data_IF_161952613553
#
_entry.id   IF_161952613553
#
_cell.length_a   1.000
_cell.length_b   1.000
_cell.length_c   1.000
_cell.angle_alpha   90.00
_cell.angle_beta   90.00
_cell.angle_gamma   90.00
#
_symmetry.space_group_name_H-M   'P 1'
#
loop_
_entity.id
_entity.type
_entity.pdbx_description
1 polymer ?
2 non-polymer ?
#
# COMPACT_ATOMS: atom_id res chain seq x y z
N UNK A 22 32.84 8.26 -21.84
CA UNK A 22 32.48 7.06 -21.09
C UNK A 22 30.98 7.03 -20.79
N UNK A 23 30.26 6.14 -21.46
CA UNK A 23 28.81 6.04 -21.20
C UNK A 23 28.48 5.17 -20.01
N UNK A 24 29.36 4.22 -19.67
CA UNK A 24 29.12 3.32 -18.55
C UNK A 24 29.35 3.99 -17.21
N UNK A 25 30.35 4.88 -17.13
CA UNK A 25 30.53 5.67 -15.92
C UNK A 25 29.57 6.85 -15.84
N UNK A 26 28.96 7.22 -16.97
CA UNK A 26 27.93 8.25 -16.96
C UNK A 26 26.54 7.67 -16.71
N UNK A 27 26.42 6.35 -16.67
CA UNK A 27 25.13 5.73 -16.39
C UNK A 27 24.90 5.60 -14.89
N UNK A 28 25.90 5.10 -14.16
CA UNK A 28 25.75 4.96 -12.71
C UNK A 28 25.81 6.29 -11.98
N UNK A 29 26.32 7.34 -12.61
CA UNK A 29 26.40 8.64 -11.97
C UNK A 29 25.20 9.52 -12.30
N UNK A 30 24.67 9.44 -13.52
CA UNK A 30 23.62 10.34 -13.94
C UNK A 30 22.26 9.68 -14.13
N UNK A 31 22.19 8.34 -14.12
CA UNK A 31 20.91 7.66 -14.26
C UNK A 31 20.57 6.80 -13.05
N UNK A 32 21.49 5.93 -12.61
CA UNK A 32 21.19 5.07 -11.48
C UNK A 32 21.20 5.87 -10.18
N UNK A 33 21.99 6.94 -10.11
CA UNK A 33 21.89 7.86 -8.99
C UNK A 33 20.70 8.79 -9.11
N UNK A 34 19.96 8.74 -10.23
CA UNK A 34 18.73 9.50 -10.39
C UNK A 34 17.49 8.66 -10.14
N UNK A 35 17.53 7.36 -10.43
CA UNK A 35 16.43 6.47 -10.06
C UNK A 35 16.36 6.29 -8.55
N UNK A 36 17.52 6.29 -7.89
CA UNK A 36 17.56 6.22 -6.44
C UNK A 36 17.37 7.59 -5.79
N UNK A 37 17.34 8.66 -6.58
CA UNK A 37 16.97 9.95 -6.03
C UNK A 37 15.50 10.26 -6.30
N UNK A 38 14.99 9.85 -7.46
CA UNK A 38 13.55 9.97 -7.70
C UNK A 38 12.76 9.02 -6.82
N UNK A 39 13.20 7.76 -6.73
CA UNK A 39 12.54 6.77 -5.90
C UNK A 39 12.59 7.09 -4.42
N UNK A 40 13.56 7.90 -3.99
CA UNK A 40 13.54 8.47 -2.66
C UNK A 40 12.52 9.60 -2.56
N UNK A 41 12.58 10.55 -3.50
CA UNK A 41 11.79 11.77 -3.40
C UNK A 41 10.34 11.59 -3.81
N UNK A 42 10.00 10.53 -4.56
CA UNK A 42 8.61 10.30 -4.90
C UNK A 42 7.82 9.72 -3.74
N UNK A 43 8.49 9.19 -2.72
CA UNK A 43 7.83 8.66 -1.54
C UNK A 43 7.79 9.65 -0.40
N UNK A 44 8.21 10.89 -0.63
CA UNK A 44 8.23 11.92 0.41
C UNK A 44 6.88 12.62 0.38
N UNK A 45 6.06 12.32 1.37
CA UNK A 45 4.75 12.92 1.56
C UNK A 45 4.62 12.99 3.08
N UNK A 46 5.03 14.10 3.69
CA UNK A 46 5.01 14.14 5.16
C UNK A 46 3.62 14.16 5.75
N UNK A 47 2.63 14.62 5.00
CA UNK A 47 1.28 14.63 5.50
C UNK A 47 0.46 13.45 5.05
N UNK A 48 1.13 12.39 4.57
CA UNK A 48 0.42 11.21 4.10
C UNK A 48 -0.12 10.39 5.26
N UNK A 49 0.61 10.37 6.37
CA UNK A 49 0.11 9.71 7.57
C UNK A 49 -0.89 10.57 8.33
N UNK A 50 -0.94 11.87 8.03
CA UNK A 50 -1.80 12.81 8.73
C UNK A 50 -2.89 13.37 7.82
N UNK A 51 -3.50 12.53 6.99
CA UNK A 51 -4.66 12.98 6.22
C UNK A 51 -5.92 12.90 7.05
N UNK A 52 -6.15 11.75 7.69
CA UNK A 52 -7.34 11.53 8.50
C UNK A 52 -7.37 12.34 9.81
N UNK A 53 -6.26 12.57 10.53
CA UNK A 53 -6.32 13.59 11.60
C UNK A 53 -6.48 15.01 11.07
N UNK A 54 -6.16 15.27 9.80
CA UNK A 54 -6.40 16.59 9.25
C UNK A 54 -7.86 16.78 8.86
N UNK A 55 -8.50 15.73 8.34
CA UNK A 55 -9.90 15.83 7.97
C UNK A 55 -10.80 15.89 9.20
N UNK A 56 -10.49 15.08 10.20
CA UNK A 56 -11.31 15.02 11.41
C UNK A 56 -10.97 16.11 12.42
N UNK A 57 -9.93 16.90 12.16
CA UNK A 57 -9.57 18.00 13.04
C UNK A 57 -10.43 19.22 12.79
N UNK A 58 -10.10 20.33 13.45
CA UNK A 58 -10.88 21.56 13.26
C UNK A 58 -10.62 22.28 11.94
N UNK A 59 -9.63 21.83 11.16
CA UNK A 59 -9.27 22.53 9.93
C UNK A 59 -10.32 22.31 8.85
N UNK A 60 -10.61 21.04 8.53
CA UNK A 60 -11.65 20.72 7.57
C UNK A 60 -13.01 20.53 8.23
N UNK A 61 -13.02 20.08 9.48
CA UNK A 61 -14.20 19.88 10.31
C UNK A 61 -15.20 18.91 9.66
N UNK A 62 -14.72 17.69 9.47
CA UNK A 62 -15.58 16.59 9.04
C UNK A 62 -15.93 15.72 10.24
N UNK A 63 -17.16 15.23 10.24
CA UNK A 63 -17.59 14.34 11.30
C UNK A 63 -17.08 12.94 10.94
N UNK A 64 -16.82 12.12 11.94
CA UNK A 64 -16.35 10.77 11.71
C UNK A 64 -17.33 10.02 10.81
N UNK A 65 -18.61 10.15 11.11
CA UNK A 65 -19.66 9.52 10.33
C UNK A 65 -19.57 9.92 8.86
N UNK A 66 -18.89 11.04 8.57
CA UNK A 66 -18.76 11.46 7.19
C UNK A 66 -17.50 10.95 6.52
N UNK A 67 -16.52 10.51 7.29
CA UNK A 67 -15.27 10.01 6.71
C UNK A 67 -15.30 8.48 6.58
N UNK A 68 -15.81 7.79 7.59
CA UNK A 68 -15.83 6.32 7.55
C UNK A 68 -16.87 5.78 6.57
N UNK A 69 -17.95 6.51 6.34
CA UNK A 69 -19.04 6.00 5.52
C UNK A 69 -19.21 6.71 4.18
N UNK A 70 -18.62 7.89 4.00
CA UNK A 70 -18.87 8.66 2.80
C UNK A 70 -17.62 9.08 2.03
N UNK A 71 -16.44 9.01 2.65
CA UNK A 71 -15.21 9.46 2.02
C UNK A 71 -14.25 8.29 1.79
N UNK A 72 -13.92 7.56 2.85
CA UNK A 72 -13.03 6.40 2.76
C UNK A 72 -13.56 5.20 1.95
N UNK A 73 -14.87 4.90 1.86
CA UNK A 73 -15.28 3.85 0.90
C UNK A 73 -15.12 4.26 -0.55
N UNK A 74 -15.01 5.54 -0.88
CA UNK A 74 -14.73 5.93 -2.26
C UNK A 74 -13.29 5.64 -2.63
N UNK A 75 -12.42 5.42 -1.65
CA UNK A 75 -11.05 4.99 -1.93
C UNK A 75 -11.03 3.57 -2.49
N UNK A 76 -11.88 2.69 -1.98
CA UNK A 76 -11.91 1.30 -2.43
C UNK A 76 -12.87 1.08 -3.60
N UNK A 77 -13.57 2.12 -4.05
CA UNK A 77 -14.41 2.02 -5.24
C UNK A 77 -13.65 2.44 -6.48
N UNK A 78 -12.95 3.57 -6.41
CA UNK A 78 -12.20 4.05 -7.55
C UNK A 78 -10.96 3.18 -7.78
N UNK A 79 -10.46 2.54 -6.72
CA UNK A 79 -9.35 1.62 -6.86
C UNK A 79 -9.74 0.35 -7.61
N UNK A 80 -11.03 0.03 -7.66
CA UNK A 80 -11.49 -0.97 -8.61
C UNK A 80 -11.60 -0.37 -10.01
N UNK A 81 -11.91 0.92 -10.09
CA UNK A 81 -12.19 1.54 -11.38
C UNK A 81 -10.91 1.91 -12.13
N UNK A 82 -9.82 2.16 -11.39
CA UNK A 82 -8.58 2.55 -12.05
C UNK A 82 -7.47 1.51 -11.91
N UNK A 83 -7.78 0.29 -11.48
CA UNK A 83 -6.73 -0.72 -11.38
C UNK A 83 -6.33 -1.23 -12.75
N UNK A 84 -7.30 -1.71 -13.52
CA UNK A 84 -7.06 -2.21 -14.88
C UNK A 84 -6.84 -1.10 -15.91
N UNK A 85 -7.48 0.09 -15.84
CA UNK A 85 -7.05 1.15 -16.77
C UNK A 85 -5.63 1.65 -16.57
N UNK A 86 -5.11 1.67 -15.33
CA UNK A 86 -3.75 2.15 -15.14
C UNK A 86 -2.74 1.05 -15.50
N UNK A 87 -3.05 -0.20 -15.15
CA UNK A 87 -2.12 -1.31 -15.40
C UNK A 87 -1.96 -1.57 -16.90
N UNK A 88 -2.99 -1.31 -17.69
CA UNK A 88 -2.84 -1.39 -19.14
C UNK A 88 -2.12 -0.16 -19.67
N UNK A 89 -2.33 1.00 -19.04
CA UNK A 89 -1.71 2.23 -19.51
C UNK A 89 -0.25 2.32 -19.10
N UNK A 90 0.12 1.71 -17.96
CA UNK A 90 1.50 1.82 -17.51
C UNK A 90 2.45 0.97 -18.33
N UNK A 91 1.94 0.00 -19.08
CA UNK A 91 2.79 -0.77 -19.98
C UNK A 91 2.74 -0.25 -21.40
N UNK A 92 1.62 0.36 -21.79
CA UNK A 92 1.48 0.89 -23.14
C UNK A 92 2.22 2.20 -23.32
N UNK A 93 2.34 3.00 -22.25
CA UNK A 93 3.04 4.28 -22.32
C UNK A 93 4.49 4.18 -21.88
N UNK A 94 4.99 2.97 -21.63
CA UNK A 94 6.36 2.70 -21.19
C UNK A 94 6.68 3.40 -19.86
N UNK A 95 5.72 3.35 -18.93
CA UNK A 95 5.91 3.54 -17.49
C UNK A 95 6.27 4.96 -17.04
N UNK A 96 6.60 5.85 -17.97
CA UNK A 96 6.95 7.22 -17.58
C UNK A 96 5.76 8.16 -17.42
N UNK A 97 4.76 8.24 -18.33
CA UNK A 97 3.66 9.18 -18.08
C UNK A 97 2.71 8.71 -16.98
N UNK A 98 2.79 7.46 -16.54
CA UNK A 98 2.02 7.03 -15.39
C UNK A 98 2.80 7.32 -14.11
N UNK A 99 4.12 7.22 -14.15
CA UNK A 99 4.95 7.77 -13.07
C UNK A 99 4.84 9.29 -13.00
N UNK A 100 4.59 9.93 -14.14
CA UNK A 100 4.24 11.34 -14.12
C UNK A 100 2.83 11.54 -13.58
N UNK A 101 1.94 10.59 -13.82
CA UNK A 101 0.58 10.66 -13.32
C UNK A 101 0.51 10.34 -11.83
N UNK A 102 1.34 9.39 -11.41
CA UNK A 102 1.40 9.00 -10.01
C UNK A 102 1.75 10.21 -9.16
N UNK A 103 2.72 11.00 -9.63
CA UNK A 103 3.12 12.18 -8.90
C UNK A 103 2.14 13.33 -9.06
N UNK A 104 1.47 13.42 -10.21
CA UNK A 104 0.55 14.53 -10.44
C UNK A 104 -0.80 14.29 -9.77
N UNK A 105 -1.20 13.02 -9.62
CA UNK A 105 -2.42 12.73 -8.88
C UNK A 105 -2.20 12.87 -7.39
N UNK A 106 -0.93 12.86 -6.98
CA UNK A 106 -0.57 13.06 -5.59
C UNK A 106 -0.81 14.54 -5.29
N UNK A 107 -0.39 15.39 -6.22
CA UNK A 107 -0.60 16.84 -6.08
C UNK A 107 -2.08 17.16 -6.10
N UNK A 108 -2.87 16.41 -6.89
CA UNK A 108 -4.31 16.64 -6.95
C UNK A 108 -5.00 16.18 -5.67
N UNK A 109 -4.38 15.26 -4.93
CA UNK A 109 -4.90 14.90 -3.61
C UNK A 109 -4.63 16.02 -2.62
N UNK A 110 -3.39 16.51 -2.56
CA UNK A 110 -3.05 17.56 -1.62
C UNK A 110 -3.53 18.94 -2.04
N UNK A 111 -4.02 19.10 -3.27
CA UNK A 111 -4.74 20.32 -3.60
C UNK A 111 -6.18 20.26 -3.11
N UNK A 112 -6.83 19.10 -3.27
CA UNK A 112 -8.18 18.93 -2.76
C UNK A 112 -8.23 18.87 -1.24
N UNK A 113 -7.14 18.47 -0.59
CA UNK A 113 -7.09 18.52 0.87
C UNK A 113 -6.98 19.96 1.37
N UNK A 114 -6.40 20.85 0.57
CA UNK A 114 -6.16 22.21 1.00
C UNK A 114 -7.11 23.23 0.36
N UNK A 115 -7.93 22.80 -0.60
CA UNK A 115 -8.92 23.68 -1.21
C UNK A 115 -10.34 23.17 -1.11
N UNK A 116 -10.54 21.90 -0.81
CA UNK A 116 -11.89 21.33 -0.75
C UNK A 116 -12.45 21.37 0.66
N UNK A 117 -13.75 21.63 0.74
CA UNK A 117 -14.44 21.73 2.03
C UNK A 117 -15.70 20.89 2.14
N UNK A 118 -16.34 20.53 1.03
CA UNK A 118 -17.52 19.69 1.07
C UNK A 118 -17.13 18.23 1.12
N UNK A 119 -18.12 17.35 1.27
CA UNK A 119 -17.85 15.92 1.24
C UNK A 119 -17.51 15.48 -0.17
N UNK A 120 -18.10 16.12 -1.19
CA UNK A 120 -17.83 15.74 -2.57
C UNK A 120 -16.43 16.15 -3.02
N UNK A 121 -15.79 17.08 -2.32
CA UNK A 121 -14.41 17.42 -2.63
C UNK A 121 -13.40 16.54 -1.91
N UNK A 122 -13.85 15.67 -1.01
CA UNK A 122 -12.99 14.65 -0.45
C UNK A 122 -13.26 13.27 -1.02
N UNK A 123 -14.43 13.06 -1.64
CA UNK A 123 -14.62 11.85 -2.43
C UNK A 123 -13.77 11.90 -3.69
N UNK A 124 -13.63 13.09 -4.28
CA UNK A 124 -12.73 13.26 -5.41
C UNK A 124 -11.27 13.17 -4.98
N UNK A 125 -10.99 13.52 -3.72
CA UNK A 125 -9.64 13.37 -3.18
C UNK A 125 -9.25 11.90 -3.08
N UNK A 126 -10.19 11.04 -2.67
CA UNK A 126 -9.91 9.61 -2.60
C UNK A 126 -9.98 8.93 -3.96
N UNK A 127 -10.50 9.61 -4.98
CA UNK A 127 -10.46 9.05 -6.32
C UNK A 127 -9.07 9.23 -6.93
N UNK A 128 -8.48 10.41 -6.76
CA UNK A 128 -7.10 10.62 -7.17
C UNK A 128 -6.12 9.86 -6.30
N UNK A 129 -6.48 9.57 -5.05
CA UNK A 129 -5.58 8.79 -4.20
C UNK A 129 -5.55 7.33 -4.62
N UNK A 130 -6.63 6.83 -5.20
CA UNK A 130 -6.62 5.46 -5.69
C UNK A 130 -5.85 5.32 -6.99
N UNK A 131 -5.68 6.40 -7.74
CA UNK A 131 -4.79 6.38 -8.89
C UNK A 131 -3.35 6.27 -8.43
N UNK A 132 -3.01 6.92 -7.31
CA UNK A 132 -1.66 6.81 -6.76
C UNK A 132 -1.41 5.47 -6.11
N UNK A 133 -2.45 4.71 -5.77
CA UNK A 133 -2.26 3.35 -5.29
C UNK A 133 -2.14 2.37 -6.45
N UNK A 134 -2.94 2.57 -7.49
CA UNK A 134 -2.90 1.68 -8.65
C UNK A 134 -1.69 1.91 -9.53
N UNK A 135 -0.99 3.03 -9.35
CA UNK A 135 0.24 3.31 -10.09
C UNK A 135 1.48 3.15 -9.22
N UNK A 136 1.40 2.31 -8.18
CA UNK A 136 2.54 2.06 -7.31
C UNK A 136 3.45 1.14 -8.11
N UNK A 137 2.82 0.20 -8.80
CA UNK A 137 3.51 -0.77 -9.68
C UNK A 137 4.27 -0.16 -10.86
N UNK A 138 3.86 1.02 -11.30
CA UNK A 138 4.51 1.73 -12.39
C UNK A 138 5.97 1.84 -12.05
N UNK A 139 6.32 2.51 -10.96
CA UNK A 139 7.73 2.67 -10.64
C UNK A 139 8.60 1.43 -10.72
N UNK A 140 8.26 0.41 -9.95
CA UNK A 140 9.05 -0.82 -9.93
C UNK A 140 9.02 -1.54 -11.28
N UNK A 141 7.86 -1.56 -11.91
CA UNK A 141 7.76 -2.21 -13.21
C UNK A 141 8.46 -1.35 -14.24
N UNK A 142 9.11 -0.30 -13.80
CA UNK A 142 9.84 0.59 -14.69
C UNK A 142 11.34 0.33 -14.63
N UNK A 143 11.85 -0.02 -13.46
CA UNK A 143 13.26 -0.39 -13.33
C UNK A 143 13.54 -1.70 -14.07
N UNK A 144 12.54 -2.58 -14.15
CA UNK A 144 12.74 -3.84 -14.87
C UNK A 144 12.82 -3.61 -16.37
N UNK A 145 11.98 -2.73 -16.90
CA UNK A 145 11.98 -2.48 -18.33
C UNK A 145 13.07 -1.50 -18.77
N UNK A 146 13.74 -0.84 -17.84
CA UNK A 146 14.76 0.14 -18.20
C UNK A 146 16.15 -0.48 -18.26
N UNK A 147 16.62 -1.03 -17.14
CA UNK A 147 18.01 -1.43 -17.05
C UNK A 147 18.21 -2.81 -17.65
N UNK A 148 19.47 -3.12 -17.95
CA UNK A 148 19.82 -4.40 -18.54
C UNK A 148 19.67 -5.51 -17.52
N UNK A 149 19.31 -6.73 -17.97
CA UNK A 149 19.13 -7.83 -17.02
C UNK A 149 20.40 -8.30 -16.35
N UNK A 150 21.57 -7.96 -16.89
CA UNK A 150 22.82 -8.29 -16.21
C UNK A 150 23.04 -7.38 -15.00
N UNK A 151 22.78 -6.08 -15.17
CA UNK A 151 22.93 -5.10 -14.10
C UNK A 151 21.62 -4.80 -13.40
N UNK A 152 20.63 -5.69 -13.50
CA UNK A 152 19.32 -5.38 -12.95
C UNK A 152 19.28 -5.57 -11.43
N UNK A 153 19.99 -6.58 -10.92
CA UNK A 153 19.94 -6.86 -9.49
C UNK A 153 20.68 -5.79 -8.70
N UNK A 154 21.68 -5.15 -9.30
CA UNK A 154 22.41 -4.10 -8.60
C UNK A 154 21.62 -2.79 -8.61
N UNK A 155 20.89 -2.52 -9.69
CA UNK A 155 20.12 -1.27 -9.78
C UNK A 155 18.85 -1.36 -8.95
N UNK A 156 18.07 -2.43 -9.15
CA UNK A 156 16.82 -2.59 -8.41
C UNK A 156 17.06 -2.86 -6.93
N UNK A 157 18.23 -3.38 -6.56
CA UNK A 157 18.58 -3.44 -5.15
C UNK A 157 18.86 -2.07 -4.56
N UNK A 158 19.52 -1.21 -5.34
CA UNK A 158 19.74 0.16 -4.90
C UNK A 158 18.47 0.99 -4.99
N UNK A 159 17.57 0.65 -5.91
CA UNK A 159 16.35 1.44 -6.08
C UNK A 159 15.31 1.14 -5.01
N UNK A 160 15.13 -0.13 -4.65
CA UNK A 160 14.18 -0.46 -3.59
C UNK A 160 14.72 -0.08 -2.22
N UNK A 161 16.03 0.09 -2.09
CA UNK A 161 16.59 0.63 -0.86
C UNK A 161 16.41 2.14 -0.78
N UNK A 162 16.02 2.78 -1.89
CA UNK A 162 15.69 4.19 -1.86
C UNK A 162 14.21 4.43 -1.66
N UNK A 163 13.37 3.51 -2.12
CA UNK A 163 11.93 3.62 -1.88
C UNK A 163 11.62 3.32 -0.41
N UNK A 164 12.23 2.26 0.13
CA UNK A 164 12.02 1.92 1.54
C UNK A 164 12.63 2.96 2.46
N UNK A 165 13.74 3.60 2.05
CA UNK A 165 14.25 4.74 2.79
C UNK A 165 13.33 5.94 2.61
N UNK A 166 12.77 6.11 1.42
CA UNK A 166 11.88 7.23 1.17
C UNK A 166 10.54 7.11 1.87
N UNK A 167 10.04 5.88 2.04
CA UNK A 167 8.80 5.68 2.77
C UNK A 167 9.03 5.89 4.27
N UNK A 168 10.17 5.43 4.78
CA UNK A 168 10.45 5.53 6.21
C UNK A 168 10.70 6.98 6.62
N UNK A 169 11.57 7.69 5.90
CA UNK A 169 11.93 9.03 6.32
C UNK A 169 10.86 10.07 5.99
N UNK A 170 9.86 9.72 5.18
CA UNK A 170 8.74 10.63 4.99
C UNK A 170 7.85 10.67 6.22
N UNK A 171 7.61 9.52 6.83
CA UNK A 171 6.80 9.49 8.04
C UNK A 171 7.58 10.03 9.23
N UNK A 172 8.90 9.95 9.21
CA UNK A 172 9.71 10.57 10.25
C UNK A 172 9.70 12.09 10.08
N UNK A 173 9.86 12.57 8.83
CA UNK A 173 9.77 14.00 8.56
C UNK A 173 8.37 14.53 8.83
N UNK A 174 7.34 13.72 8.61
CA UNK A 174 6.00 14.12 8.97
C UNK A 174 5.78 14.14 10.47
N UNK A 175 6.49 13.28 11.20
CA UNK A 175 6.30 13.22 12.65
C UNK A 175 7.06 14.32 13.37
N UNK A 176 8.29 14.61 12.93
CA UNK A 176 9.10 15.61 13.62
C UNK A 176 8.57 17.01 13.38
N UNK A 177 7.90 17.26 12.26
CA UNK A 177 7.26 18.54 12.04
C UNK A 177 5.97 18.68 12.86
N UNK A 178 5.34 17.57 13.22
CA UNK A 178 4.12 17.61 14.01
C UNK A 178 4.41 17.56 15.50
N UNK A 179 5.24 16.61 15.90
CA UNK A 179 5.57 16.43 17.32
C UNK A 179 6.67 17.36 17.85
N UNK A 180 7.81 17.39 17.19
CA UNK A 180 8.93 18.21 17.63
C UNK A 180 8.81 19.64 17.11
N UNK A 181 8.60 19.79 15.79
CA UNK A 181 8.55 21.11 15.19
C UNK A 181 7.31 21.91 15.54
N UNK A 182 6.24 21.23 15.99
CA UNK A 182 4.95 21.83 16.37
C UNK A 182 4.32 22.64 15.24
N UNK A 183 4.57 22.24 14.00
CA UNK A 183 3.91 22.86 12.86
C UNK A 183 2.50 22.31 12.76
N UNK A 184 1.56 23.16 12.33
CA UNK A 184 0.16 22.77 12.27
C UNK A 184 -0.08 21.75 11.15
N UNK A 185 -1.28 21.16 11.18
CA UNK A 185 -1.65 20.18 10.16
C UNK A 185 -1.85 20.83 8.80
N UNK A 186 -2.35 22.07 8.77
CA UNK A 186 -2.55 22.75 7.50
C UNK A 186 -1.22 23.13 6.87
N UNK A 187 -0.29 23.65 7.68
CA UNK A 187 1.02 24.01 7.18
C UNK A 187 1.91 22.80 6.89
N UNK A 188 1.55 21.63 7.40
CA UNK A 188 2.28 20.41 7.03
C UNK A 188 1.96 20.00 5.59
N UNK A 189 0.70 20.15 5.18
CA UNK A 189 0.32 19.79 3.82
C UNK A 189 0.84 20.81 2.79
N UNK A 190 1.24 22.00 3.22
CA UNK A 190 1.95 22.89 2.31
C UNK A 190 3.41 22.51 2.19
N UNK A 191 3.99 21.90 3.24
CA UNK A 191 5.30 21.29 3.11
C UNK A 191 5.22 20.04 2.25
N UNK A 192 4.11 19.29 2.38
CA UNK A 192 3.90 18.13 1.53
C UNK A 192 3.60 18.51 0.09
N UNK A 193 3.14 19.74 -0.16
CA UNK A 193 3.01 20.24 -1.52
C UNK A 193 4.33 20.77 -2.07
N UNK A 194 5.35 20.94 -1.23
CA UNK A 194 6.64 21.35 -1.74
C UNK A 194 7.43 20.16 -2.27
N UNK A 195 7.25 18.98 -1.67
CA UNK A 195 7.92 17.78 -2.17
C UNK A 195 7.16 17.10 -3.29
N UNK A 196 5.84 17.25 -3.33
CA UNK A 196 5.07 16.62 -4.40
C UNK A 196 5.14 17.42 -5.69
N UNK A 197 5.25 18.74 -5.61
CA UNK A 197 5.52 19.53 -6.81
C UNK A 197 6.97 19.41 -7.24
N UNK A 198 7.86 19.02 -6.33
CA UNK A 198 9.25 18.76 -6.70
C UNK A 198 9.41 17.39 -7.34
N UNK A 199 8.56 16.43 -6.99
CA UNK A 199 8.63 15.09 -7.55
C UNK A 199 7.83 14.94 -8.84
N UNK A 200 7.00 15.92 -9.19
CA UNK A 200 6.42 15.94 -10.53
C UNK A 200 7.48 16.32 -11.56
N UNK A 201 8.32 17.31 -11.21
CA UNK A 201 9.41 17.74 -12.07
C UNK A 201 10.45 16.64 -12.21
N UNK A 202 10.68 15.85 -11.16
CA UNK A 202 11.61 14.74 -11.26
C UNK A 202 11.07 13.62 -12.14
N UNK A 203 9.75 13.44 -12.18
CA UNK A 203 9.16 12.43 -13.05
C UNK A 203 9.21 12.83 -14.52
N UNK A 204 9.42 14.11 -14.81
CA UNK A 204 9.55 14.55 -16.19
C UNK A 204 10.89 14.15 -16.79
N UNK A 205 11.95 14.19 -15.99
CA UNK A 205 13.31 13.96 -16.46
C UNK A 205 13.73 12.51 -16.35
N UNK A 206 12.78 11.59 -16.19
CA UNK A 206 13.10 10.17 -16.13
C UNK A 206 13.38 9.63 -17.52
N UNK A 207 14.36 8.74 -17.62
CA UNK A 207 14.67 8.09 -18.88
C UNK A 207 13.58 7.10 -19.23
N UNK A 208 12.90 7.32 -20.35
CA UNK A 208 11.87 6.40 -20.79
C UNK A 208 12.52 5.11 -21.27
N UNK A 209 12.04 3.95 -20.85
CA UNK A 209 12.66 2.69 -21.28
C UNK A 209 12.37 2.38 -22.74
N UNK A 210 13.24 1.58 -23.32
CA UNK A 210 13.14 1.22 -24.72
C UNK A 210 12.27 -0.01 -24.95
N UNK A 211 11.63 -0.53 -23.91
CA UNK A 211 10.78 -1.70 -24.03
C UNK A 211 9.73 -1.65 -22.93
N UNK A 212 8.90 -2.67 -22.89
CA UNK A 212 7.91 -2.85 -21.83
C UNK A 212 7.72 -4.34 -21.63
N UNK A 213 6.64 -4.73 -20.96
CA UNK A 213 6.40 -6.12 -20.64
C UNK A 213 5.36 -6.79 -21.52
N UNK A 214 4.33 -6.07 -21.96
CA UNK A 214 3.28 -6.67 -22.78
C UNK A 214 3.16 -6.04 -24.15
N UNK A 215 3.09 -4.72 -24.24
CA UNK A 215 2.78 -4.07 -25.52
C UNK A 215 4.04 -3.73 -26.31
N UNK A 216 4.89 -2.87 -25.74
CA UNK A 216 6.08 -2.39 -26.45
C UNK A 216 7.24 -3.32 -26.15
N UNK A 217 7.34 -4.37 -26.96
CA UNK A 217 8.42 -5.34 -26.85
C UNK A 217 9.26 -5.31 -28.10
N UNK A 218 10.49 -5.83 -27.98
CA UNK A 218 11.44 -5.85 -29.08
C UNK A 218 11.40 -7.16 -29.86
N UNK A 219 10.57 -8.12 -29.44
CA UNK A 219 10.36 -9.42 -30.09
C UNK A 219 11.65 -10.22 -30.29
N UNK A 255 -1.41 -16.86 -27.71
CA UNK A 255 -0.41 -16.38 -26.75
C UNK A 255 0.08 -17.52 -25.88
N UNK A 256 1.36 -17.49 -25.52
CA UNK A 256 1.93 -18.52 -24.66
C UNK A 256 1.60 -18.28 -23.20
N UNK A 257 1.07 -17.09 -22.88
CA UNK A 257 0.69 -16.80 -21.50
C UNK A 257 -0.52 -17.60 -21.09
N UNK A 258 -1.43 -17.87 -22.02
CA UNK A 258 -2.59 -18.70 -21.71
C UNK A 258 -2.20 -20.17 -21.62
N UNK A 259 -1.09 -20.54 -22.24
CA UNK A 259 -0.66 -21.94 -22.22
C UNK A 259 0.14 -22.26 -20.97
N UNK A 260 1.03 -21.34 -20.56
CA UNK A 260 1.83 -21.58 -19.36
C UNK A 260 1.02 -21.36 -18.10
N UNK A 261 -0.12 -20.65 -18.21
CA UNK A 261 -1.03 -20.54 -17.08
C UNK A 261 -1.75 -21.86 -16.84
N UNK A 262 -1.93 -22.67 -17.88
CA UNK A 262 -2.50 -23.98 -17.74
C UNK A 262 -1.57 -24.96 -17.05
N UNK A 263 -0.28 -24.66 -17.07
CA UNK A 263 0.72 -25.46 -16.37
C UNK A 263 1.05 -24.95 -14.98
N UNK A 264 0.83 -23.68 -14.71
CA UNK A 264 1.18 -23.11 -13.41
C UNK A 264 0.01 -23.02 -12.45
N UNK A 265 -1.23 -23.05 -12.95
CA UNK A 265 -2.38 -23.07 -12.08
C UNK A 265 -2.55 -24.41 -11.37
N UNK A 266 -1.97 -25.48 -11.90
CA UNK A 266 -2.00 -26.78 -11.27
C UNK A 266 -0.97 -26.93 -10.16
N UNK A 267 -0.17 -25.91 -9.90
CA UNK A 267 0.79 -25.97 -8.80
C UNK A 267 0.05 -25.88 -7.47
N UNK A 268 0.56 -26.51 -6.41
CA UNK A 268 -0.11 -26.37 -5.11
C UNK A 268 0.18 -25.06 -4.44
N UNK A 269 1.36 -24.49 -4.65
CA UNK A 269 1.73 -23.27 -3.95
C UNK A 269 1.26 -22.02 -4.70
N UNK A 270 1.03 -22.13 -6.00
CA UNK A 270 0.42 -21.02 -6.71
C UNK A 270 -1.08 -20.97 -6.46
N UNK A 271 -1.70 -22.13 -6.23
CA UNK A 271 -3.11 -22.14 -5.88
C UNK A 271 -3.33 -21.63 -4.47
N UNK A 272 -2.38 -21.88 -3.58
CA UNK A 272 -2.54 -21.49 -2.18
C UNK A 272 -2.33 -20.00 -1.98
N UNK A 273 -1.16 -19.50 -2.38
CA UNK A 273 -0.81 -18.11 -2.11
C UNK A 273 -1.52 -17.11 -3.01
N UNK A 274 -2.19 -17.56 -4.08
CA UNK A 274 -3.06 -16.64 -4.79
C UNK A 274 -4.38 -16.45 -4.05
N UNK A 275 -4.91 -17.51 -3.44
CA UNK A 275 -6.11 -17.38 -2.62
C UNK A 275 -5.82 -16.67 -1.30
N UNK A 276 -4.55 -16.55 -0.91
CA UNK A 276 -4.19 -15.69 0.19
C UNK A 276 -4.12 -14.24 -0.26
N UNK A 277 -3.54 -13.99 -1.45
CA UNK A 277 -3.38 -12.64 -1.95
C UNK A 277 -4.72 -11.99 -2.30
N UNK A 278 -5.75 -12.78 -2.58
CA UNK A 278 -7.06 -12.19 -2.86
C UNK A 278 -7.76 -11.81 -1.57
N UNK A 279 -7.79 -12.72 -0.59
CA UNK A 279 -8.64 -12.53 0.58
C UNK A 279 -7.91 -11.91 1.76
N UNK A 280 -6.67 -12.29 2.02
CA UNK A 280 -5.96 -11.72 3.17
C UNK A 280 -5.43 -10.34 2.88
N UNK A 281 -5.11 -10.03 1.62
CA UNK A 281 -4.72 -8.68 1.28
C UNK A 281 -5.91 -7.75 1.14
N UNK A 282 -7.11 -8.30 0.97
CA UNK A 282 -8.31 -7.46 1.04
C UNK A 282 -8.56 -7.01 2.47
N UNK A 283 -8.42 -7.91 3.44
CA UNK A 283 -8.59 -7.52 4.82
C UNK A 283 -7.45 -6.69 5.36
N UNK A 284 -6.27 -6.78 4.73
CA UNK A 284 -5.16 -5.92 5.15
C UNK A 284 -5.39 -4.48 4.74
N UNK A 285 -5.92 -4.27 3.54
CA UNK A 285 -6.17 -2.93 3.04
C UNK A 285 -7.31 -2.25 3.78
N UNK A 286 -8.26 -3.03 4.26
CA UNK A 286 -9.38 -2.45 5.00
C UNK A 286 -9.01 -2.12 6.43
N UNK A 287 -7.83 -2.49 6.90
CA UNK A 287 -7.36 -2.03 8.19
C UNK A 287 -6.58 -0.73 8.05
N UNK A 288 -5.68 -0.68 7.06
CA UNK A 288 -4.80 0.48 6.88
C UNK A 288 -5.58 1.72 6.47
N UNK A 289 -6.67 1.56 5.72
CA UNK A 289 -7.48 2.71 5.33
C UNK A 289 -8.29 3.25 6.51
N UNK A 290 -8.59 2.40 7.50
CA UNK A 290 -9.50 2.74 8.57
C UNK A 290 -8.86 2.77 9.95
N UNK A 291 -7.56 2.49 10.07
CA UNK A 291 -6.94 2.52 11.39
C UNK A 291 -6.65 3.95 11.82
N UNK A 292 -6.61 4.90 10.89
CA UNK A 292 -6.42 6.29 11.29
C UNK A 292 -7.73 6.93 11.71
N UNK A 293 -8.86 6.39 11.26
CA UNK A 293 -10.14 6.83 11.78
C UNK A 293 -10.38 6.24 13.16
N UNK A 294 -9.79 5.09 13.45
CA UNK A 294 -9.98 4.45 14.75
C UNK A 294 -9.11 5.11 15.81
N UNK A 295 -7.89 5.53 15.45
CA UNK A 295 -7.04 6.25 16.39
C UNK A 295 -7.63 7.62 16.72
N UNK A 296 -8.35 8.22 15.78
CA UNK A 296 -9.04 9.47 16.05
C UNK A 296 -10.34 9.26 16.81
N UNK A 297 -10.81 8.02 16.92
CA UNK A 297 -11.95 7.74 17.78
C UNK A 297 -11.51 7.51 19.22
N UNK A 298 -10.34 6.90 19.41
CA UNK A 298 -9.83 6.65 20.75
C UNK A 298 -9.40 7.94 21.42
N UNK A 299 -8.53 8.72 20.76
CA UNK A 299 -8.05 9.99 21.28
C UNK A 299 -8.42 11.09 20.29
N UNK A 300 -9.61 11.67 20.40
CA UNK A 300 -10.03 12.69 19.43
C UNK A 300 -9.56 14.10 19.79
N UNK A 301 -8.59 14.20 20.70
CA UNK A 301 -8.10 15.49 21.17
C UNK A 301 -7.30 16.17 20.06
N UNK A 302 -7.85 17.24 19.50
CA UNK A 302 -7.21 18.01 18.43
C UNK A 302 -6.10 18.84 19.05
N UNK A 303 -4.89 18.32 19.01
CA UNK A 303 -3.73 19.00 19.55
C UNK A 303 -2.61 19.19 18.54
N UNK A 304 -2.50 18.30 17.54
CA UNK A 304 -1.44 18.26 16.54
C UNK A 304 -0.05 18.11 17.17
N UNK A 305 0.02 17.53 18.37
CA UNK A 305 1.28 17.17 18.99
C UNK A 305 1.24 15.83 19.69
N UNK A 306 0.08 15.34 20.10
CA UNK A 306 -0.06 14.03 20.72
C UNK A 306 -0.48 12.96 19.71
N UNK A 307 -0.61 13.33 18.44
CA UNK A 307 -0.92 12.39 17.37
C UNK A 307 0.40 11.88 16.81
N UNK A 308 0.58 10.57 16.83
CA UNK A 308 1.80 9.92 16.38
C UNK A 308 1.50 8.99 15.23
N UNK A 309 0.72 9.48 14.27
CA UNK A 309 0.39 8.70 13.08
C UNK A 309 1.62 8.48 12.20
N UNK A 310 2.54 9.44 12.19
CA UNK A 310 3.78 9.25 11.45
C UNK A 310 4.74 8.31 12.15
N UNK A 311 4.65 8.22 13.49
CA UNK A 311 5.50 7.31 14.23
C UNK A 311 4.97 5.88 14.19
N UNK A 312 3.76 5.66 13.70
CA UNK A 312 3.22 4.32 13.52
C UNK A 312 3.19 3.91 12.06
N UNK A 313 3.57 4.80 11.15
CA UNK A 313 3.79 4.45 9.75
C UNK A 313 5.27 4.49 9.38
N UNK A 314 6.13 4.89 10.31
CA UNK A 314 7.57 4.73 10.18
C UNK A 314 8.09 3.52 10.94
N UNK A 315 7.52 3.25 12.11
CA UNK A 315 7.90 2.05 12.85
C UNK A 315 7.33 0.80 12.20
N UNK A 316 6.20 0.93 11.49
CA UNK A 316 5.67 -0.20 10.74
C UNK A 316 6.46 -0.44 9.46
N UNK A 317 7.09 0.60 8.92
CA UNK A 317 7.98 0.41 7.78
C UNK A 317 9.32 -0.17 8.23
N UNK A 318 9.82 0.27 9.40
CA UNK A 318 11.05 -0.29 9.93
C UNK A 318 10.86 -1.73 10.38
N UNK A 319 9.70 -2.06 10.96
CA UNK A 319 9.39 -3.45 11.22
C UNK A 319 9.04 -4.19 9.93
N UNK A 320 8.49 -3.47 8.95
CA UNK A 320 8.24 -4.06 7.64
C UNK A 320 9.49 -4.30 6.83
N UNK A 321 10.62 -3.72 7.23
CA UNK A 321 11.90 -4.03 6.62
C UNK A 321 12.69 -5.07 7.41
N UNK A 322 12.25 -5.39 8.63
CA UNK A 322 12.94 -6.41 9.42
C UNK A 322 12.34 -7.78 9.17
N UNK A 323 11.01 -7.88 9.22
CA UNK A 323 10.37 -9.18 8.99
C UNK A 323 10.41 -9.58 7.52
N UNK A 324 10.57 -8.59 6.65
CA UNK A 324 10.72 -8.84 5.23
C UNK A 324 12.10 -9.44 5.06
N UNK A 325 13.09 -8.87 5.75
CA UNK A 325 14.45 -9.38 5.72
C UNK A 325 14.54 -10.74 6.38
N UNK A 326 13.69 -11.00 7.38
CA UNK A 326 13.63 -12.30 8.04
C UNK A 326 12.75 -13.29 7.30
N UNK A 327 12.02 -12.84 6.27
CA UNK A 327 11.22 -13.78 5.48
C UNK A 327 12.01 -14.38 4.34
N UNK A 328 13.11 -13.74 3.93
CA UNK A 328 13.94 -14.30 2.88
C UNK A 328 14.71 -15.52 3.32
N UNK A 329 14.79 -15.75 4.63
CA UNK A 329 15.48 -16.93 5.14
C UNK A 329 14.56 -18.14 5.06
N UNK A 330 13.29 -17.90 5.42
CA UNK A 330 12.23 -18.89 5.41
C UNK A 330 11.49 -18.95 4.07
N UNK A 331 11.93 -18.20 3.06
CA UNK A 331 11.27 -18.20 1.76
C UNK A 331 11.14 -19.58 1.08
N UNK A 332 12.23 -20.35 1.04
CA UNK A 332 12.24 -21.66 0.39
C UNK A 332 12.35 -22.80 1.40
N UNK A 333 12.63 -22.46 2.65
CA UNK A 333 12.77 -23.45 3.71
C UNK A 333 11.42 -23.87 4.28
N UNK A 334 10.52 -22.91 4.45
CA UNK A 334 9.19 -23.21 4.99
C UNK A 334 8.12 -23.26 3.91
N UNK A 335 8.47 -23.66 2.69
CA UNK A 335 7.48 -23.72 1.62
C UNK A 335 6.56 -24.92 1.77
N UNK A 336 6.99 -25.92 2.55
CA UNK A 336 6.16 -27.11 2.75
C UNK A 336 5.01 -26.81 3.71
N UNK A 337 5.30 -26.12 4.81
CA UNK A 337 4.29 -25.81 5.82
C UNK A 337 3.69 -24.43 5.61
N UNK A 338 3.56 -23.99 4.35
CA UNK A 338 3.07 -22.65 4.07
C UNK A 338 1.57 -22.53 4.30
N UNK A 339 0.85 -23.65 4.26
CA UNK A 339 -0.58 -23.62 4.56
C UNK A 339 -0.84 -23.43 6.05
N UNK A 340 0.11 -23.82 6.89
CA UNK A 340 0.04 -23.56 8.32
C UNK A 340 0.73 -22.26 8.70
N UNK A 341 1.68 -21.80 7.88
CA UNK A 341 2.33 -20.52 8.13
C UNK A 341 1.38 -19.34 7.91
N UNK A 342 0.40 -19.49 7.03
CA UNK A 342 -0.64 -18.49 6.87
C UNK A 342 -1.50 -18.40 8.13
N UNK A 343 -1.98 -19.54 8.62
CA UNK A 343 -2.89 -19.57 9.76
C UNK A 343 -2.21 -19.19 11.07
N UNK A 344 -0.89 -19.21 11.12
CA UNK A 344 -0.20 -18.72 12.31
C UNK A 344 -0.06 -17.21 12.34
N UNK A 345 -0.16 -16.57 11.18
CA UNK A 345 -0.04 -15.13 11.08
C UNK A 345 -1.39 -14.45 10.88
N UNK A 346 -2.30 -15.12 10.15
CA UNK A 346 -3.66 -14.60 9.99
C UNK A 346 -4.40 -14.59 11.33
N UNK A 347 -4.19 -15.61 12.16
CA UNK A 347 -4.72 -15.58 13.52
C UNK A 347 -4.05 -14.52 14.37
N UNK A 348 -2.77 -14.25 14.12
CA UNK A 348 -2.11 -13.14 14.79
C UNK A 348 -2.64 -11.80 14.30
N UNK A 349 -3.00 -11.72 13.01
CA UNK A 349 -3.70 -10.54 12.53
C UNK A 349 -5.14 -10.49 13.03
N UNK A 350 -5.73 -11.65 13.32
CA UNK A 350 -7.10 -11.67 13.84
C UNK A 350 -7.17 -11.18 15.27
N UNK A 351 -6.07 -11.29 16.02
CA UNK A 351 -6.04 -10.75 17.36
C UNK A 351 -5.70 -9.28 17.41
N UNK A 352 -4.85 -8.81 16.50
CA UNK A 352 -4.45 -7.42 16.52
C UNK A 352 -5.50 -6.50 15.91
N UNK A 353 -6.33 -7.02 15.00
CA UNK A 353 -7.48 -6.24 14.55
C UNK A 353 -8.52 -6.15 15.68
N UNK A 354 -8.68 -7.23 16.44
CA UNK A 354 -9.56 -7.20 17.60
C UNK A 354 -8.99 -6.32 18.71
N UNK A 355 -7.66 -6.26 18.84
CA UNK A 355 -7.06 -5.39 19.85
C UNK A 355 -7.26 -3.92 19.52
N UNK A 356 -7.32 -3.59 18.23
CA UNK A 356 -7.70 -2.24 17.84
C UNK A 356 -9.17 -1.96 18.16
N UNK A 357 -10.03 -2.95 17.99
CA UNK A 357 -11.45 -2.81 18.29
C UNK A 357 -11.78 -2.98 19.76
N UNK A 358 -10.79 -3.30 20.60
CA UNK A 358 -11.00 -3.44 22.03
C UNK A 358 -10.56 -2.23 22.83
N UNK A 359 -9.51 -1.53 22.39
CA UNK A 359 -9.01 -0.38 23.11
C UNK A 359 -9.98 0.80 22.96
N UNK A 360 -10.52 1.24 24.10
CA UNK A 360 -11.49 2.34 24.11
C UNK A 360 -10.97 3.50 24.96
N UNK A 361 -10.04 3.21 25.87
CA UNK A 361 -9.53 4.25 26.75
C UNK A 361 -8.55 5.14 25.99
N UNK A 362 -8.69 6.47 26.07
CA UNK A 362 -7.73 7.35 25.40
C UNK A 362 -6.35 7.35 26.04
N UNK A 363 -6.22 6.84 27.26
CA UNK A 363 -4.91 6.74 27.91
C UNK A 363 -4.08 5.58 27.37
N UNK A 364 -4.69 4.68 26.59
CA UNK A 364 -3.97 3.56 25.99
C UNK A 364 -3.98 3.63 24.46
N UNK A 365 -3.74 4.82 23.93
CA UNK A 365 -3.69 5.00 22.49
C UNK A 365 -2.32 4.56 21.98
N UNK A 366 -1.37 4.46 22.91
CA UNK A 366 -0.02 4.04 22.61
C UNK A 366 0.03 2.53 22.39
N UNK A 367 -0.94 1.81 22.97
CA UNK A 367 -1.01 0.37 22.82
C UNK A 367 -1.67 0.02 21.48
N UNK A 368 -2.36 1.00 20.90
CA UNK A 368 -3.05 0.84 19.64
C UNK A 368 -1.99 0.95 18.55
N UNK A 369 -1.19 2.00 18.62
CA UNK A 369 -0.11 2.15 17.64
C UNK A 369 0.70 0.88 17.54
N UNK A 370 1.05 0.28 18.68
CA UNK A 370 1.84 -0.95 18.70
C UNK A 370 1.05 -2.15 18.20
N UNK A 371 -0.28 -2.10 18.24
CA UNK A 371 -1.08 -3.17 17.66
C UNK A 371 -1.23 -3.03 16.16
N UNK A 372 -0.77 -1.92 15.58
CA UNK A 372 -0.77 -1.74 14.13
C UNK A 372 0.61 -1.87 13.52
N UNK A 373 1.67 -1.51 14.27
CA UNK A 373 3.02 -1.78 13.82
C UNK A 373 3.27 -3.27 13.76
N UNK A 374 2.83 -4.01 14.78
CA UNK A 374 2.89 -5.46 14.76
C UNK A 374 1.88 -6.09 13.80
N UNK A 375 0.91 -5.31 13.30
CA UNK A 375 0.00 -5.82 12.28
C UNK A 375 0.63 -5.72 10.89
N UNK A 376 1.14 -4.55 10.53
CA UNK A 376 1.85 -4.41 9.26
C UNK A 376 3.16 -5.18 9.27
N UNK A 377 3.80 -5.26 10.43
CA UNK A 377 5.01 -6.05 10.56
C UNK A 377 4.79 -7.54 10.42
N UNK A 378 3.57 -8.01 10.64
CA UNK A 378 3.26 -9.42 10.40
C UNK A 378 2.75 -9.66 9.00
N UNK A 379 2.11 -8.66 8.38
CA UNK A 379 1.67 -8.83 7.00
C UNK A 379 2.85 -8.78 6.04
N UNK A 380 3.84 -7.96 6.38
CA UNK A 380 5.04 -7.82 5.55
C UNK A 380 5.89 -9.10 5.58
N UNK A 381 5.65 -9.97 6.56
CA UNK A 381 6.43 -11.19 6.65
C UNK A 381 5.91 -12.25 5.68
N UNK A 382 4.61 -12.28 5.44
CA UNK A 382 4.06 -13.28 4.52
C UNK A 382 4.27 -12.90 3.06
N UNK A 383 4.40 -11.59 2.77
CA UNK A 383 4.45 -11.15 1.37
C UNK A 383 5.75 -11.54 0.67
N UNK A 384 6.87 -11.55 1.38
CA UNK A 384 8.12 -12.03 0.80
C UNK A 384 7.91 -13.49 0.39
N UNK A 385 7.23 -14.26 1.25
CA UNK A 385 6.91 -15.65 0.98
C UNK A 385 5.80 -15.76 -0.06
N UNK A 386 4.87 -14.82 -0.08
CA UNK A 386 3.75 -14.88 -1.03
C UNK A 386 4.23 -14.60 -2.44
N UNK A 387 5.06 -13.58 -2.60
CA UNK A 387 5.58 -13.21 -3.91
C UNK A 387 6.50 -14.28 -4.50
N UNK A 388 7.00 -15.16 -3.63
CA UNK A 388 7.89 -16.23 -4.07
C UNK A 388 7.11 -17.45 -4.55
N UNK A 389 6.28 -18.01 -3.68
CA UNK A 389 5.50 -19.18 -4.07
C UNK A 389 4.70 -18.93 -5.34
N UNK A 390 4.24 -17.70 -5.53
CA UNK A 390 3.47 -17.35 -6.71
C UNK A 390 4.39 -17.21 -7.92
N UNK A 391 5.43 -16.40 -7.77
CA UNK A 391 6.34 -16.09 -8.87
C UNK A 391 7.54 -17.02 -8.93
N UNK A 392 7.36 -18.29 -8.55
CA UNK A 392 8.46 -19.25 -8.62
C UNK A 392 8.74 -19.65 -10.06
N UNK A 393 7.77 -20.26 -10.72
CA UNK A 393 7.95 -20.76 -12.07
C UNK A 393 7.32 -19.87 -13.13
N UNK A 394 6.74 -18.74 -12.74
CA UNK A 394 6.08 -17.86 -13.70
C UNK A 394 7.10 -17.07 -14.51
N UNK A 395 6.82 -16.95 -15.81
CA UNK A 395 7.56 -16.01 -16.64
C UNK A 395 7.13 -14.58 -16.30
N UNK A 396 7.96 -13.62 -16.74
CA UNK A 396 7.68 -12.22 -16.41
C UNK A 396 6.47 -11.69 -17.15
N UNK A 397 6.14 -12.29 -18.30
CA UNK A 397 4.89 -11.96 -18.98
C UNK A 397 3.68 -12.55 -18.26
N UNK A 398 3.88 -13.62 -17.49
CA UNK A 398 2.80 -14.24 -16.74
C UNK A 398 2.79 -13.83 -15.27
N UNK A 399 3.93 -13.44 -14.70
CA UNK A 399 3.98 -13.05 -13.30
C UNK A 399 3.26 -11.72 -13.07
N UNK A 400 3.48 -10.74 -13.95
CA UNK A 400 2.78 -9.46 -13.83
C UNK A 400 1.30 -9.56 -14.21
N UNK A 401 0.89 -10.66 -14.85
CA UNK A 401 -0.52 -10.90 -15.13
C UNK A 401 -1.22 -11.63 -13.99
N UNK A 402 -0.49 -12.50 -13.28
CA UNK A 402 -1.07 -13.18 -12.12
C UNK A 402 -1.22 -12.22 -10.96
N UNK A 403 -0.17 -11.45 -10.66
CA UNK A 403 -0.28 -10.41 -9.64
C UNK A 403 -1.19 -9.28 -10.07
N UNK A 404 -1.31 -9.04 -11.38
CA UNK A 404 -2.24 -8.05 -11.87
C UNK A 404 -3.69 -8.48 -11.78
N UNK A 405 -3.95 -9.78 -11.76
CA UNK A 405 -5.30 -10.28 -11.58
C UNK A 405 -5.58 -10.73 -10.16
N UNK A 406 -4.54 -10.95 -9.34
CA UNK A 406 -4.77 -11.16 -7.92
C UNK A 406 -5.11 -9.85 -7.24
N UNK A 407 -4.49 -8.75 -7.67
CA UNK A 407 -4.84 -7.44 -7.12
C UNK A 407 -6.23 -7.00 -7.57
N UNK A 408 -6.64 -7.39 -8.77
CA UNK A 408 -7.99 -7.07 -9.21
C UNK A 408 -9.02 -7.91 -8.46
N UNK A 409 -8.71 -9.18 -8.20
CA UNK A 409 -9.63 -10.00 -7.42
C UNK A 409 -9.61 -9.61 -5.95
N UNK A 410 -8.51 -9.02 -5.47
CA UNK A 410 -8.52 -8.46 -4.12
C UNK A 410 -9.34 -7.18 -4.08
N UNK A 411 -9.30 -6.39 -5.15
CA UNK A 411 -10.12 -5.18 -5.20
C UNK A 411 -11.58 -5.48 -5.50
N UNK A 412 -11.89 -6.68 -5.99
CA UNK A 412 -13.29 -7.11 -6.05
C UNK A 412 -13.80 -7.38 -4.64
N UNK A 413 -13.00 -8.07 -3.82
CA UNK A 413 -13.39 -8.32 -2.43
C UNK A 413 -13.37 -7.03 -1.61
N UNK A 414 -12.44 -6.12 -1.91
CA UNK A 414 -12.42 -4.83 -1.22
C UNK A 414 -13.62 -3.98 -1.60
N UNK A 415 -14.17 -4.17 -2.80
CA UNK A 415 -15.38 -3.44 -3.17
C UNK A 415 -16.61 -4.08 -2.54
N UNK A 416 -16.59 -5.40 -2.34
CA UNK A 416 -17.75 -6.07 -1.76
C UNK A 416 -17.88 -5.74 -0.27
N UNK A 417 -16.78 -5.79 0.47
CA UNK A 417 -16.86 -5.59 1.92
C UNK A 417 -17.08 -4.12 2.26
N UNK A 418 -16.56 -3.21 1.44
CA UNK A 418 -16.80 -1.78 1.69
C UNK A 418 -18.24 -1.39 1.41
N UNK A 419 -18.86 -2.03 0.42
CA UNK A 419 -20.26 -1.71 0.15
C UNK A 419 -21.18 -2.39 1.15
N UNK A 420 -20.79 -3.55 1.66
CA UNK A 420 -21.64 -4.22 2.65
C UNK A 420 -21.46 -3.58 4.02
N UNK A 421 -20.22 -3.44 4.48
CA UNK A 421 -19.95 -3.01 5.85
C UNK A 421 -19.81 -1.51 6.00
N UNK A 422 -19.00 -0.85 5.18
CA UNK A 422 -18.56 0.50 5.50
C UNK A 422 -19.40 1.60 4.87
N UNK A 423 -19.90 1.38 3.66
CA UNK A 423 -20.59 2.44 2.94
C UNK A 423 -21.99 2.66 3.50
N UNK A 424 -22.48 3.90 3.36
CA UNK A 424 -23.77 4.26 3.89
C UNK A 424 -24.92 3.67 3.06
N UNK A 425 -24.63 3.18 1.86
CA UNK A 425 -25.63 2.48 1.06
C UNK A 425 -25.74 1.01 1.42
N UNK A 426 -24.96 0.54 2.38
CA UNK A 426 -25.06 -0.84 2.83
C UNK A 426 -25.49 -0.91 4.28
N UNK A 427 -24.56 -1.23 5.18
CA UNK A 427 -24.88 -1.20 6.60
C UNK A 427 -24.51 0.15 7.21
N UNK A 428 -23.38 0.72 6.81
CA UNK A 428 -22.97 2.02 7.33
C UNK A 428 -22.46 1.96 8.75
N UNK A 429 -21.60 1.00 9.02
CA UNK A 429 -21.07 0.82 10.36
C UNK A 429 -20.03 1.89 10.70
N UNK A 430 -19.97 2.33 11.95
CA UNK A 430 -18.85 3.15 12.39
C UNK A 430 -17.59 2.32 12.52
N UNK A 431 -16.45 3.01 12.69
CA UNK A 431 -15.16 2.33 12.56
C UNK A 431 -14.86 1.48 13.78
N UNK A 432 -15.59 1.67 14.88
CA UNK A 432 -15.41 0.80 16.03
C UNK A 432 -16.08 -0.55 15.81
N UNK A 433 -17.31 -0.54 15.31
CA UNK A 433 -18.00 -1.77 14.99
C UNK A 433 -17.56 -2.36 13.65
N UNK A 434 -16.83 -1.60 12.85
CA UNK A 434 -16.33 -2.13 11.58
C UNK A 434 -15.13 -3.03 11.80
N UNK A 435 -14.26 -2.69 12.76
CA UNK A 435 -13.09 -3.52 13.04
C UNK A 435 -13.45 -4.81 13.75
N UNK A 436 -14.61 -4.86 14.42
CA UNK A 436 -15.08 -6.13 14.95
C UNK A 436 -15.50 -7.06 13.82
N UNK A 437 -15.97 -6.52 12.70
CA UNK A 437 -16.30 -7.33 11.54
C UNK A 437 -15.05 -7.84 10.83
N UNK A 438 -13.97 -7.05 10.82
CA UNK A 438 -12.74 -7.51 10.19
C UNK A 438 -12.00 -8.51 11.06
N UNK A 439 -12.12 -8.40 12.38
CA UNK A 439 -11.53 -9.39 13.26
C UNK A 439 -12.25 -10.73 13.16
N UNK A 440 -13.55 -10.71 12.90
CA UNK A 440 -14.25 -11.95 12.57
C UNK A 440 -13.83 -12.43 11.19
N UNK A 441 -13.62 -11.49 10.25
CA UNK A 441 -13.23 -11.84 8.89
C UNK A 441 -11.84 -12.46 8.85
N UNK A 442 -10.93 -11.99 9.69
CA UNK A 442 -9.62 -12.61 9.75
C UNK A 442 -9.67 -13.94 10.48
N UNK A 443 -10.50 -14.05 11.52
CA UNK A 443 -10.61 -15.31 12.25
C UNK A 443 -11.35 -16.37 11.44
N UNK A 444 -12.30 -15.95 10.60
CA UNK A 444 -12.91 -16.88 9.65
C UNK A 444 -11.87 -17.33 8.63
N UNK A 445 -11.02 -16.40 8.18
CA UNK A 445 -9.95 -16.75 7.25
C UNK A 445 -8.86 -17.56 7.94
N UNK A 446 -8.68 -17.36 9.25
CA UNK A 446 -7.65 -18.09 9.97
C UNK A 446 -8.04 -19.56 10.16
N UNK A 447 -9.32 -19.82 10.43
CA UNK A 447 -9.72 -21.20 10.67
C UNK A 447 -9.94 -21.95 9.37
N UNK A 448 -9.95 -21.26 8.24
CA UNK A 448 -10.00 -21.95 6.95
C UNK A 448 -8.63 -22.55 6.64
N UNK A 449 -7.57 -21.74 6.79
CA UNK A 449 -6.23 -22.22 6.50
C UNK A 449 -5.74 -23.20 7.56
N UNK A 450 -6.19 -23.03 8.81
CA UNK A 450 -5.79 -23.95 9.87
C UNK A 450 -6.46 -25.31 9.71
N UNK A 451 -7.73 -25.32 9.29
CA UNK A 451 -8.37 -26.58 8.95
C UNK A 451 -7.88 -27.09 7.60
N UNK A 452 -7.45 -26.20 6.73
CA UNK A 452 -6.91 -26.60 5.44
C UNK A 452 -5.53 -27.21 5.55
N UNK A 453 -4.72 -26.71 6.49
CA UNK A 453 -3.38 -27.26 6.65
C UNK A 453 -3.40 -28.60 7.36
N UNK A 454 -4.33 -28.77 8.30
CA UNK A 454 -4.42 -30.00 9.07
C UNK A 454 -4.86 -31.19 8.24
N UNK A 455 -5.50 -30.95 7.09
CA UNK A 455 -5.90 -32.00 6.17
C UNK A 455 -4.70 -32.69 5.53
N UNK A 456 -3.55 -32.03 5.49
CA UNK A 456 -2.33 -32.59 4.90
C UNK A 456 -1.82 -33.80 5.69
X LIG B 1 4.45 -7.99 -7.08
X LIG B 1 4.44 -7.39 -5.89
X LIG B 1 3.46 -6.57 -5.52
X LIG B 1 6.24 -8.58 -6.02
X LIG B 1 2.42 -6.33 -6.32
X LIG B 1 3.45 -7.78 -7.94
X LIG B 1 11.62 -9.63 -6.56
X LIG B 1 12.37 -8.48 -5.98
X LIG B 1 13.23 -8.84 -8.10
X LIG B 1 12.60 -10.13 -7.60
X LIG B 1 12.76 -7.81 -7.19
X LIG B 1 13.63 -10.93 -7.00
X LIG B 1 11.38 -10.63 -5.55
X LIG B 1 10.62 -12.99 -6.12
X LIG B 1 9.32 -11.63 -4.09
X LIG B 1 12.79 -8.51 -9.54
X LIG B 1 11.79 -7.12 -3.97
X LIG B 1 10.77 -6.36 -3.58
X LIG B 1 10.33 -7.08 -5.56
X LIG B 1 12.89 -6.73 -1.91
X LIG B 1 10.81 -5.75 -2.40
X LIG B 1 11.51 -7.57 -5.19
X LIG B 1 9.89 -6.32 -4.57
X LIG B 1 12.85 -7.34 -3.17
X LIG B 1 11.82 -5.92 -1.54
X LIG B 1 9.75 -4.99 -2.10
X LIG B 1 10.35 -7.62 -11.56
X LIG B 1 11.55 -9.15 -9.89
X LIG B 1 9.97 -7.18 -8.90
X LIG B 1 10.15 -11.64 -5.75
X LIG B 1 10.25 -8.28 -10.24
X LIG B 1 8.92 -11.56 -8.06
X LIG B 1 9.17 -10.95 -6.80
X LIG B 1 7.79 -10.83 -8.77
X LIG B 1 6.71 -10.67 -7.85
X LIG B 1 8.20 -9.42 -9.03
X LIG B 1 9.02 -9.34 -10.20
X LIG B 1 6.85 -8.76 -9.25
X LIG B 1 6.38 -8.96 -10.58
X LIG B 1 5.94 -9.53 -8.31
X LIG B 1 2.39 -6.93 -7.57
X LIG B 1 3.56 -6.04 -4.31
X LIG B 1 5.55 -7.75 -5.24
X LIG B 1 5.57 -8.71 -7.15
X LIG C 1 5.81 -3.54 -6.59
X LIG C 1 6.81 -4.42 -6.59
X LIG C 1 7.02 -5.18 -7.66
X LIG C 1 6.81 -3.43 -4.68
X LIG C 1 6.27 -5.09 -8.76
X LIG C 1 5.01 -3.38 -7.66
X LIG C 1 6.13 -3.84 0.37
X LIG C 1 6.23 -5.30 0.76
X LIG C 1 4.35 -4.39 1.81
X LIG C 1 5.35 -3.28 1.53
X LIG C 1 4.92 -5.61 1.28
X LIG C 1 6.19 -3.12 2.68
X LIG C 1 7.45 -3.25 0.30
X LIG C 1 7.50 -0.71 0.59
X LIG C 1 9.49 -1.86 -1.20
X LIG C 1 3.05 -4.10 1.08
X LIG C 1 7.56 -6.93 -0.58
X LIG C 1 7.45 -7.52 -1.77
X LIG C 1 5.75 -6.23 -1.50
X LIG C 1 9.60 -8.08 -0.21
X LIG C 1 8.37 -8.38 -2.19
X LIG C 1 6.52 -6.15 -0.42
X LIG C 1 6.33 -7.09 -2.34
X LIG C 1 8.61 -7.19 0.22
X LIG C 1 9.44 -8.68 -1.46
X LIG C 1 8.16 -8.91 -3.39
X LIG C 1 0.88 -3.21 -0.64
X LIG C 1 3.30 -4.06 -0.34
X LIG C 1 1.98 -4.80 -2.76
X LIG C 1 7.65 -1.81 -0.39
X LIG C 1 2.16 -3.50 -1.35
X LIG C 1 5.54 -0.77 -1.59
X LIG C 1 6.61 -1.73 -1.61
X LIG C 1 4.69 -0.92 -2.84
X LIG C 1 5.55 -1.02 -4.00
X LIG C 1 3.99 -2.26 -2.81
X LIG C 1 2.79 -2.17 -2.01
X LIG C 1 3.66 -2.46 -4.28
X LIG C 1 2.49 -1.71 -4.65
X LIG C 1 4.88 -1.86 -4.97
X LIG C 1 5.23 -4.18 -8.79
X LIG C 1 8.04 -6.04 -7.57
X LIG C 1 7.42 -4.36 -5.42
X LIG C 1 5.81 -2.93 -5.41
#
# INVERSE_FOLDING_TARGET
MGSMVPSSPAVEKQVPVEPGPDPELRSWRHLVCYLCFYGFMAQIRPGESFITPYLLGPDKNFTREQVTNEITPVLSYSYLAVLVPVFLLTDYLRYTPVLLLQGLSFVSVWLLLLLGHSVAHMQLMELFYSVTMAARIAYSSYIFSLVRPARYQRVAGYSRAAVLLGVFTSSVLGQLLVTVGRVSFSTLNYISLAFLTFSVVLALFLKRPKRSLFFNRDDRGRCETSASELERMNPGPGGKLGHALRVACGDSVLARMLRELGDSLRRPQLRLWSLWWVFNSAGYYLVVYYVHILWNEVDPTTNSARVYNGAADAASTLLGAITSFAAGFVKIRWARWSKLLIAGVTATQAGLVFLLAHTRHPSSIWLCYAAFVLFRGSYQFLVPIATFQIASSLSKELCALVFGVNTFFATIVKTIITFIVSDVRGLGLPVRKQFQLYSVYFLILSIIYFLGAMLDGLRHCQRGHHPRQPPAQGLRSAAEEKAAQALSVQDKGLGGLQPAQSPPLSPEDKLGSENLYLEVLFQGPFQGGSGGSGHHHHHHHHHH
GJF C1 C2 C3 C4 N1 N2 C5 C6 C7 C8 O1 O2 O3 O4 S1 C9 C10 C11 C12 C13 C14 N3 N4 N5 N6 N7 O5 O6 S2 P1 P2 C15 O7 C16 O8 C17 O9 C18 O10 C19 C20 N8 N9 N10
GJF C1 C2 C3 C4 N1 N2 C5 C6 C7 C8 O1 O2 O3 O4 S1 C9 C10 C11 C12 C13 C14 N3 N4 N5 N6 N7 O5 O6 S2 P1 P2 C15 O7 C16 O8 C17 O9 C18 O10 C19 C20 N8 N9 N10
#
